data_IF_386738964290
#
_entry.id   IF_386738964290
#
_cell.length_a   1.000
_cell.length_b   1.000
_cell.length_c   1.000
_cell.angle_alpha   90.00
_cell.angle_beta   90.00
_cell.angle_gamma   90.00
#
_symmetry.space_group_name_H-M   'P 1'
#
loop_
_entity.id
_entity.type
_entity.pdbx_description
1 polymer ?
#
# COMPACT_ATOMS: atom_id res chain seq x y z
N UNK A 1 -33.76 4.23 24.74
CA UNK A 1 -32.54 3.68 24.96
C UNK A 1 -32.15 2.70 24.41
N UNK A 2 -32.60 1.72 24.74
CA UNK A 2 -31.01 0.25 24.73
C UNK A 2 -31.33 0.02 23.00
N UNK A 3 -32.22 0.41 22.02
CA UNK A 3 -31.86 0.25 20.92
C UNK A 3 -30.81 1.08 19.56
N UNK A 4 -30.84 1.99 20.39
CA UNK A 4 -29.76 3.33 20.18
C UNK A 4 -28.19 2.47 20.19
N UNK A 5 -27.85 1.62 21.21
CA UNK A 5 -26.81 1.74 21.62
C UNK A 5 -26.25 0.00 20.97
N UNK A 6 -27.74 -0.36 20.61
CA UNK A 6 -27.70 -1.51 19.42
C UNK A 6 -26.92 -1.46 18.06
N UNK A 7 -27.65 -0.42 17.47
CA UNK A 7 -27.52 0.23 16.04
C UNK A 7 -25.70 1.14 16.04
N UNK A 8 -25.37 1.40 17.18
CA UNK A 8 -24.33 2.17 17.40
C UNK A 8 -23.02 1.26 17.38
N UNK A 9 -23.28 0.19 18.24
CA UNK A 9 -22.57 -1.16 17.79
C UNK A 9 -22.47 -2.24 16.77
N UNK A 10 -23.30 -2.34 16.05
CA UNK A 10 -23.41 -2.70 14.35
C UNK A 10 -22.72 -1.90 13.77
N UNK A 11 -22.92 -0.47 13.62
CA UNK A 11 -21.87 0.38 13.04
C UNK A 11 -20.70 0.02 12.96
N UNK A 12 -20.59 -0.37 14.29
CA UNK A 12 -18.92 -0.08 14.74
C UNK A 12 -18.46 -1.38 14.22
N UNK A 13 -18.91 -2.64 14.37
CA UNK A 13 -18.52 -3.73 13.64
C UNK A 13 -18.67 -4.01 12.58
N UNK A 14 -19.35 -3.07 11.16
CA UNK A 14 -19.32 -3.41 9.67
C UNK A 14 -18.08 -2.20 9.51
N UNK A 15 -17.95 -1.25 10.28
CA UNK A 15 -16.67 -0.42 9.52
C UNK A 15 -15.45 -0.87 10.18
N UNK A 16 -15.17 -1.73 11.22
CA UNK A 16 -14.17 -1.98 11.48
C UNK A 16 -13.67 -2.81 10.63
N UNK A 17 -14.59 -4.35 10.14
CA UNK A 17 -14.56 -5.31 9.33
C UNK A 17 -14.04 -4.73 7.75
N UNK A 18 -14.17 -3.14 7.36
CA UNK A 18 -13.59 -3.17 6.04
C UNK A 18 -12.34 -2.59 6.82
N UNK A 19 -11.75 -2.12 7.59
CA UNK A 19 -10.24 -1.39 7.98
C UNK A 19 -9.27 -2.85 7.94
N UNK A 20 -9.98 -4.11 7.96
CA UNK A 20 -8.98 -5.21 8.11
C UNK A 20 -8.81 -5.32 6.41
N UNK A 21 -8.64 -5.22 5.65
CA UNK A 21 -9.04 -5.29 4.17
C UNK A 21 -7.95 -4.77 3.11
N UNK A 22 -6.63 -4.47 4.11
CA UNK A 22 -5.57 -3.78 2.83
C UNK A 22 -5.22 -4.68 2.76
N UNK A 23 -5.29 -5.75 1.42
CA UNK A 23 -4.61 -6.98 0.66
C UNK A 23 -3.64 -6.12 0.69
N UNK A 24 -2.15 -7.24 1.10
CA UNK A 24 -0.86 -6.69 0.96
C UNK A 24 -0.71 -6.37 -0.37
N UNK A 25 -0.23 -5.45 -0.88
CA UNK A 25 0.94 -5.15 -2.13
C UNK A 25 1.59 -6.69 -2.87
N UNK A 26 0.39 -7.40 -4.03
CA UNK A 26 0.78 -8.51 -4.84
C UNK A 26 2.60 -8.25 -4.74
N UNK A 27 3.20 -9.34 -5.53
CA UNK A 27 5.13 -9.35 -5.60
C UNK A 27 4.79 -8.51 -7.43
N UNK A 28 4.13 -8.17 -7.60
CA UNK A 28 3.86 -7.53 -9.00
C UNK A 28 3.03 -6.06 -8.50
N UNK A 29 3.97 -5.14 -7.69
CA UNK A 29 3.16 -3.90 -7.48
C UNK A 29 3.61 -3.23 -8.88
N UNK A 30 2.98 -2.11 -9.27
CA UNK A 30 3.85 -1.86 -10.59
C UNK A 30 4.84 -0.67 -9.99
N UNK A 31 6.31 -0.44 -10.33
CA UNK A 31 6.76 0.42 -9.83
C UNK A 31 6.37 1.77 -10.34
N UNK A 32 6.07 3.18 -9.28
CA UNK A 32 5.78 3.97 -9.72
C UNK A 32 3.78 4.55 -9.18
N UNK A 33 3.78 3.51 -8.10
CA UNK A 33 2.52 3.47 -7.07
C UNK A 33 3.15 3.57 -5.58
N UNK A 34 2.70 4.12 -4.77
CA UNK A 34 3.14 4.75 -3.87
C UNK A 34 4.29 4.89 -3.43
N UNK A 35 4.61 6.06 -4.11
CA UNK A 35 6.26 6.64 -4.07
C UNK A 35 7.35 5.61 -4.17
N UNK A 36 7.18 5.33 -4.66
CA UNK A 36 7.99 4.30 -5.65
C UNK A 36 8.11 4.89 -6.84
N UNK A 37 9.35 4.65 -8.12
CA UNK A 37 9.81 5.39 -9.09
C UNK A 37 10.84 4.67 -9.56
N UNK A 38 11.09 4.96 -10.75
CA UNK A 38 12.09 4.48 -12.28
C UNK A 38 12.69 4.98 -12.17
N UNK A 39 14.40 4.68 -11.98
CA UNK A 39 15.50 5.34 -12.55
C UNK A 39 16.24 4.75 -13.25
N UNK A 40 17.08 5.26 -14.03
CA UNK A 40 18.05 4.61 -15.18
C UNK A 40 19.18 4.55 -14.16
N UNK A 41 20.09 2.72 -14.36
CA UNK A 41 20.61 2.32 -13.49
C UNK A 41 20.81 2.43 -12.30
N UNK A 42 21.23 2.71 -10.76
CA UNK A 42 21.30 2.59 -9.84
C UNK A 42 20.09 3.50 -8.92
N UNK A 43 19.73 3.55 -7.51
CA UNK A 43 19.06 3.83 -7.12
C UNK A 43 19.88 5.32 -6.54
N UNK A 44 19.22 6.23 -6.72
CA UNK A 44 20.30 7.28 -5.66
C UNK A 44 20.08 6.98 -3.98
N UNK A 45 21.38 7.85 -3.50
CA UNK A 45 21.16 7.62 -2.46
C UNK A 45 20.63 7.57 -1.09
N UNK A 46 19.85 6.79 -0.46
CA UNK A 46 19.37 7.14 0.72
C UNK A 46 17.29 5.86 -0.21
N UNK A 47 17.89 6.23 -0.75
CA UNK A 47 16.14 5.03 -1.47
C UNK A 47 16.69 3.81 -1.70
N UNK A 48 15.76 2.70 -1.26
CA UNK A 48 15.77 1.40 -1.34
C UNK A 48 15.66 0.95 -2.49
N UNK A 49 16.34 0.36 -3.06
CA UNK A 49 16.15 -1.10 -4.03
C UNK A 49 15.12 -1.67 -4.01
N UNK A 50 14.22 -2.40 -4.59
CA UNK A 50 12.87 -3.20 -5.08
C UNK A 50 13.08 -3.86 -6.17
N UNK A 51 14.27 -3.47 -7.16
CA UNK A 51 13.51 -4.60 -8.19
C UNK A 51 13.86 -4.16 -9.66
N UNK A 52 14.16 -4.54 -10.95
CA UNK A 52 14.16 -3.77 -11.79
C UNK A 52 12.81 -3.48 -12.66
N UNK A 53 12.48 -2.36 -13.33
CA UNK A 53 11.18 -1.91 -13.87
C UNK A 53 11.23 -1.63 -15.12
N UNK A 54 12.35 -2.14 -16.03
CA UNK A 54 12.35 -1.99 -17.27
C UNK A 54 13.74 -2.32 -17.29
N UNK A 55 14.29 -3.06 -18.88
CA UNK A 55 15.20 -3.17 -19.02
C UNK A 55 16.59 -1.90 -19.60
N UNK A 56 17.51 -1.95 -18.29
CA UNK A 56 18.06 -0.90 -17.73
C UNK A 56 17.60 0.04 -16.40
N UNK A 57 16.53 -0.34 -15.79
CA UNK A 57 16.12 0.93 -15.15
C UNK A 57 15.87 0.10 -13.72
N UNK A 58 16.18 0.55 -12.24
CA UNK A 58 15.69 0.16 -11.21
C UNK A 58 14.49 0.75 -10.67
N UNK A 59 13.43 0.18 -10.16
CA UNK A 59 12.58 0.82 -8.97
C UNK A 59 13.01 0.41 -7.66
N UNK A 60 13.26 2.36 -7.25
CA UNK A 60 13.34 2.74 -5.94
C UNK A 60 12.26 3.30 -5.59
N UNK A 61 12.35 3.47 -4.06
CA UNK A 61 11.33 3.81 -3.35
C UNK A 61 12.21 4.77 -2.35
N UNK A 62 11.07 6.37 -1.95
CA UNK A 62 11.48 7.31 -1.18
C UNK A 62 12.18 6.75 -0.06
#
# INVERSE_FOLDING_TARGET
MKTLSLLFALLLVVFHGAAGFAIPPGPYMRCGYRGTFCVHGICPRGNIYLGPCRLGHSCCKW
#
